data_IF_621930498908
#
_entry.id   IF_621930498908
#
_cell.length_a   1.000
_cell.length_b   1.000
_cell.length_c   1.000
_cell.angle_alpha   90.00
_cell.angle_beta   90.00
_cell.angle_gamma   90.00
#
_symmetry.space_group_name_H-M   'P 1'
#
loop_
_entity.id
_entity.type
_entity.pdbx_description
1 polymer ?
#
# COMPACT_ATOMS: atom_id res chain seq x y z
N UNK A 1 -22.66 10.04 13.43
CA UNK A 1 -21.60 11.16 13.31
C UNK A 1 -20.43 10.82 12.92
N UNK A 2 -20.90 11.95 11.61
CA UNK A 2 -19.64 11.78 9.98
C UNK A 2 -18.12 12.63 10.65
N UNK A 3 -17.42 11.32 10.92
CA UNK A 3 -15.88 12.00 10.44
C UNK A 3 -15.88 12.40 9.34
N UNK A 4 -15.65 14.07 9.62
CA UNK A 4 -14.97 14.50 8.38
C UNK A 4 -13.65 14.47 8.10
N UNK A 5 -13.31 13.63 6.59
CA UNK A 5 -11.60 13.28 6.42
C UNK A 5 -11.73 14.96 5.82
N UNK A 6 -11.08 15.51 6.57
CA UNK A 6 -10.50 16.69 5.92
C UNK A 6 -9.16 16.60 5.14
N UNK A 7 -9.39 16.40 3.69
CA UNK A 7 -8.07 16.42 3.22
C UNK A 7 -7.87 17.93 3.21
N UNK A 8 -7.13 18.26 4.25
CA UNK A 8 -6.20 19.30 3.90
C UNK A 8 -5.37 19.44 2.95
N UNK A 9 -5.83 20.49 1.68
CA UNK A 9 -4.61 20.33 0.26
C UNK A 9 -3.45 20.91 0.82
N UNK A 10 -2.56 19.63 1.12
CA UNK A 10 -1.56 19.61 1.20
C UNK A 10 -0.55 20.85 0.03
N UNK A 11 -0.44 21.94 -0.20
CA UNK A 11 -0.12 22.70 -0.64
C UNK A 11 1.10 22.09 -0.95
N UNK A 12 1.63 21.38 -2.42
CA UNK A 12 2.72 20.64 -3.06
C UNK A 12 4.00 21.84 -3.01
N UNK A 13 4.71 22.48 -2.23
CA UNK A 13 5.91 22.78 -2.94
C UNK A 13 6.43 22.48 -3.75
N UNK A 14 6.56 22.45 -5.35
CA UNK A 14 7.16 21.54 -6.16
C UNK A 14 7.98 22.93 -7.19
N UNK A 15 9.14 22.73 -7.20
CA UNK A 15 10.05 23.48 -7.89
C UNK A 15 10.16 23.16 -9.56
N UNK A 16 10.54 23.78 -10.60
CA UNK A 16 10.33 23.33 -11.53
C UNK A 16 11.63 22.52 -12.22
N UNK A 17 13.03 22.56 -10.73
CA UNK A 17 13.89 21.38 -10.64
C UNK A 17 13.68 20.29 -10.30
N UNK A 18 12.24 20.06 -9.34
CA UNK A 18 12.26 18.66 -8.39
C UNK A 18 11.02 17.91 -10.22
N UNK A 19 10.82 18.05 -11.35
CA UNK A 19 10.18 17.47 -11.94
C UNK A 19 10.77 17.38 -13.42
N UNK A 20 11.49 16.68 -13.81
CA UNK A 20 12.55 16.57 -14.70
C UNK A 20 11.48 15.37 -16.08
N UNK A 21 11.58 15.98 -17.04
CA UNK A 21 11.04 15.02 -18.01
C UNK A 21 11.88 14.82 -18.84
N UNK A 22 12.10 13.77 -19.42
CA UNK A 22 13.15 13.15 -20.75
C UNK A 22 12.47 12.46 -21.80
N UNK A 23 13.17 11.87 -22.46
CA UNK A 23 12.73 11.38 -23.51
C UNK A 23 13.80 9.85 -23.59
N UNK A 24 14.36 8.94 -23.19
CA UNK A 24 15.18 8.08 -23.18
C UNK A 24 14.98 6.97 -24.07
N UNK A 25 15.69 7.08 -25.44
CA UNK A 25 15.98 5.61 -26.17
C UNK A 25 14.22 5.09 -26.78
N UNK A 26 13.46 6.98 -26.80
CA UNK A 26 12.28 6.75 -27.14
C UNK A 26 11.18 7.01 -26.25
N UNK A 27 11.48 6.41 -24.91
CA UNK A 27 10.57 6.11 -23.80
C UNK A 27 10.30 7.42 -23.24
N UNK A 28 9.43 7.98 -23.24
CA UNK A 28 9.32 9.19 -21.73
C UNK A 28 9.70 8.87 -20.18
N UNK A 29 10.56 9.40 -19.82
CA UNK A 29 10.81 9.44 -18.10
C UNK A 29 10.65 10.62 -17.54
N UNK A 30 10.22 10.28 -16.48
CA UNK A 30 10.10 11.41 -15.48
C UNK A 30 10.61 11.14 -14.31
N UNK A 31 11.41 12.31 -14.01
CA UNK A 31 12.37 11.87 -12.94
C UNK A 31 11.69 12.83 -11.98
N UNK A 32 12.20 12.72 -10.94
CA UNK A 32 11.30 13.58 -9.17
C UNK A 32 12.81 13.48 -8.63
N UNK A 33 12.74 14.42 -8.33
CA UNK A 33 14.34 15.12 -6.87
C UNK A 33 13.37 14.17 -5.66
N UNK A 34 14.77 14.49 -5.19
CA UNK A 34 14.78 13.57 -3.60
C UNK A 34 13.92 13.94 -2.60
N UNK A 35 13.52 15.16 -2.62
CA UNK A 35 11.94 15.85 -2.26
C UNK A 35 11.04 15.36 -2.34
N UNK A 36 10.77 15.57 -3.45
CA UNK A 36 9.63 15.21 -4.04
C UNK A 36 9.05 13.49 -3.99
N UNK A 37 10.49 12.96 -3.95
CA UNK A 37 10.30 11.11 -4.35
C UNK A 37 10.00 10.88 -2.58
N UNK A 38 10.83 11.56 -1.13
CA UNK A 38 10.31 11.29 -0.31
C UNK A 38 9.28 11.67 0.46
N UNK A 39 8.26 12.41 0.22
CA UNK A 39 7.05 13.32 -0.02
C UNK A 39 5.95 11.91 -0.77
N UNK A 40 6.28 11.67 -1.88
CA UNK A 40 5.66 10.96 -2.66
C UNK A 40 5.80 9.51 -2.03
N UNK A 41 7.04 8.53 -1.28
CA UNK A 41 6.24 7.58 -0.76
C UNK A 41 6.08 7.90 0.54
N UNK A 42 6.26 8.88 1.61
CA UNK A 42 5.83 8.79 2.97
C UNK A 42 3.95 8.80 2.87
N UNK A 43 3.53 8.64 2.47
CA UNK A 43 1.93 7.94 2.26
C UNK A 43 1.99 6.37 2.60
N UNK A 44 2.84 5.80 1.85
CA UNK A 44 3.17 4.42 1.56
C UNK A 44 4.44 3.54 2.75
N UNK A 45 4.46 4.74 3.42
CA UNK A 45 5.76 3.84 4.60
C UNK A 45 5.23 2.68 4.78
N UNK A 46 4.26 2.41 5.44
CA UNK A 46 4.11 1.80 6.13
C UNK A 46 2.70 0.55 5.58
N UNK A 47 3.24 0.56 3.95
CA UNK A 47 2.45 -0.36 3.44
C UNK A 47 3.05 -1.72 2.31
N UNK A 48 2.37 -2.76 2.72
CA UNK A 48 3.12 -3.95 2.06
C UNK A 48 2.06 -4.90 0.80
N UNK A 49 3.17 -4.86 -0.02
CA UNK A 49 2.26 -5.72 -1.14
C UNK A 49 1.94 -7.26 -0.36
N UNK A 50 0.87 -7.82 -0.56
CA UNK A 50 -0.17 -9.14 -0.32
C UNK A 50 -0.31 -9.67 -1.81
N UNK A 51 0.37 -11.05 -1.81
CA UNK A 51 0.59 -11.77 -2.91
C UNK A 51 -1.01 -12.99 -2.62
N UNK A 52 -1.68 -13.34 -3.30
CA UNK A 52 -2.71 -14.28 -3.24
C UNK A 52 -1.97 -15.32 -4.39
N UNK A 53 -1.72 -16.48 -3.73
CA UNK A 53 -1.44 -17.70 -4.56
C UNK A 53 -2.79 -18.70 -4.89
N UNK A 54 -3.01 -18.94 -6.03
CA UNK A 54 -3.84 -19.94 -6.01
C UNK A 54 -5.12 -19.93 -7.09
N UNK A 55 -6.23 -20.03 -6.50
CA UNK A 55 -7.54 -19.23 -6.60
C UNK A 55 -7.49 -17.96 -6.48
N UNK A 56 -7.89 -17.05 -7.70
CA UNK A 56 -8.31 -15.84 -7.18
C UNK A 56 -9.64 -15.77 -6.69
N UNK A 57 -9.36 -14.89 -5.08
CA UNK A 57 -10.66 -14.34 -4.37
C UNK A 57 -10.75 -13.02 -4.62
N UNK A 58 -12.22 -13.13 -4.43
CA UNK A 58 -12.84 -11.62 -5.04
C UNK A 58 -12.39 -10.72 -4.07
N UNK A 59 -12.11 -9.35 -3.76
CA UNK A 59 -11.31 -8.16 -3.44
C UNK A 59 -12.22 -8.03 -1.88
N UNK A 60 -13.96 -8.63 -1.64
CA UNK A 60 -14.22 -8.48 -0.42
C UNK A 60 -14.12 -9.93 0.42
N UNK A 61 -13.85 -10.53 -0.03
CA UNK A 61 -13.57 -12.03 0.42
C UNK A 61 -11.90 -11.46 1.25
N UNK A 62 -11.49 -11.20 0.47
CA UNK A 62 -9.75 -10.82 1.13
C UNK A 62 -9.67 -9.99 1.74
N UNK A 63 -10.45 -8.57 2.17
CA UNK A 63 -10.98 -7.64 3.09
C UNK A 63 -11.55 -8.29 3.98
N UNK A 64 -12.64 -9.17 4.25
CA UNK A 64 -13.04 -9.92 5.27
C UNK A 64 -11.93 -11.18 6.03
N UNK A 65 -11.06 -11.18 5.44
CA UNK A 65 -10.26 -12.20 5.72
C UNK A 65 -8.91 -12.09 6.27
N UNK A 66 -8.73 -10.84 5.72
CA UNK A 66 -7.58 -9.82 6.40
C UNK A 66 -7.96 -9.45 7.50
N UNK A 67 -9.29 -8.86 7.82
CA UNK A 67 -9.82 -8.36 8.84
C UNK A 67 -9.66 -9.34 10.34
N UNK A 68 -10.29 -10.73 9.76
CA UNK A 68 -9.85 -11.84 10.55
C UNK A 68 -8.63 -12.31 11.19
N UNK A 69 -7.74 -12.20 9.87
CA UNK A 69 -6.61 -12.44 9.95
C UNK A 69 -5.96 -12.16 11.48
N UNK A 70 -5.80 -10.48 11.33
CA UNK A 70 -5.46 -9.31 11.84
C UNK A 70 -5.88 -9.37 12.91
N UNK A 71 -7.04 -9.32 13.44
CA UNK A 71 -8.15 -8.92 14.17
C UNK A 71 -7.58 -8.27 15.75
N UNK A 72 -6.89 -9.38 15.69
CA UNK A 72 -6.35 -8.95 17.65
C UNK A 72 -4.34 -8.26 17.37
N UNK A 73 -4.22 -8.09 16.24
CA UNK A 73 -2.34 -7.53 15.88
C UNK A 73 -2.41 -6.17 15.36
N UNK A 74 -3.30 -6.09 14.85
CA UNK A 74 -3.70 -4.76 13.71
C UNK A 74 -4.92 -3.97 14.06
N UNK A 75 -4.69 -2.29 14.14
CA UNK A 75 -5.87 -1.95 14.68
C UNK A 75 -6.53 -1.56 13.21
N UNK A 76 -6.16 -1.35 12.06
CA UNK A 76 -6.47 -0.52 10.99
C UNK A 76 -5.49 -0.33 9.97
N UNK A 77 -6.62 -1.34 9.02
CA UNK A 77 -5.55 -1.18 7.39
C UNK A 77 -6.48 -0.54 6.34
N UNK A 78 -5.90 -0.42 4.98
CA UNK A 78 -6.43 0.26 3.81
C UNK A 78 -6.17 -0.99 2.85
N UNK A 79 -6.91 -1.93 1.23
CA UNK A 79 -6.66 -2.34 0.87
C UNK A 79 -6.62 -1.78 -0.90
N UNK A 80 -5.76 -1.68 -1.35
CA UNK A 80 -6.31 -1.11 -3.31
C UNK A 80 -5.56 -2.64 -3.71
N UNK A 81 -6.34 -3.17 -4.91
CA UNK A 81 -6.21 -3.68 -5.47
C UNK A 81 -5.64 -3.03 -6.97
N UNK A 82 -4.41 -3.78 -6.92
CA UNK A 82 -3.29 -4.22 -7.76
C UNK A 82 -3.49 -4.63 -9.15
N UNK A 83 -4.83 -5.77 -9.49
CA UNK A 83 -5.12 -6.61 -10.27
C UNK A 83 -3.50 -7.66 -10.15
N UNK A 84 -4.40 -8.69 -11.09
CA UNK A 84 -3.33 -10.08 -11.17
C UNK A 84 -3.25 -10.65 -9.91
N UNK A 85 -3.72 -10.60 -8.77
CA UNK A 85 -4.11 -11.20 -7.38
C UNK A 85 -2.98 -10.30 -6.75
N UNK A 86 -2.57 -9.16 -6.89
CA UNK A 86 -1.62 -8.33 -6.09
C UNK A 86 -2.83 -7.13 -5.59
N UNK A 87 -2.39 -7.15 -4.45
CA UNK A 87 -3.25 -5.84 -2.97
C UNK A 87 -1.94 -5.22 -2.85
N UNK A 88 -2.12 -4.47 -2.52
CA UNK A 88 -1.53 -2.94 -1.36
C UNK A 88 -2.37 -2.31 -0.53
N UNK A 89 -1.76 -3.57 0.91
CA UNK A 89 -1.86 -3.50 2.33
C UNK A 89 -1.52 -2.09 2.75
N UNK A 90 -1.96 -0.86 3.32
CA UNK A 90 -1.50 0.25 4.25
C UNK A 90 -2.33 -0.10 5.33
N UNK A 91 -1.30 -0.04 6.39
CA UNK A 91 -1.14 0.31 7.47
C UNK A 91 -1.22 1.75 8.50
N UNK A 92 -2.20 1.80 9.60
CA UNK A 92 -1.91 2.96 10.34
C UNK A 92 -0.85 3.51 11.20
N UNK A 93 0.34 2.42 11.61
CA UNK A 93 1.26 2.76 11.80
C UNK A 93 2.49 1.32 11.68
N UNK A 94 3.48 1.82 12.11
CA UNK A 94 4.95 1.05 12.08
C UNK A 94 4.82 -0.36 12.45
N UNK A 95 4.25 -0.57 13.72
CA UNK A 95 3.80 -1.82 14.59
C UNK A 95 2.75 -3.15 13.32
N UNK A 96 2.13 -1.94 13.43
CA UNK A 96 1.00 -2.65 12.49
C UNK A 96 1.47 -3.44 11.36
N UNK A 97 2.43 -2.57 10.59
CA UNK A 97 2.88 -3.12 9.40
C UNK A 97 4.05 -4.46 9.73
N UNK A 98 4.74 -4.25 10.43
CA UNK A 98 5.88 -5.15 11.25
C UNK A 98 5.09 -6.05 11.67
N UNK A 99 4.07 -6.52 12.85
CA UNK A 99 3.47 -7.32 13.09
C UNK A 99 2.80 -8.00 12.16
N UNK A 100 1.77 -7.51 10.98
CA UNK A 100 1.99 -7.85 10.06
C UNK A 100 2.71 -8.71 8.53
N UNK A 101 3.78 -8.20 8.52
CA UNK A 101 4.80 -9.03 8.31
C UNK A 101 5.54 -10.14 8.69
N UNK A 102 5.78 -9.88 10.39
CA UNK A 102 6.51 -10.66 10.90
C UNK A 102 5.71 -12.26 11.64
N UNK A 103 4.78 -11.79 12.16
CA UNK A 103 4.45 -12.95 13.09
C UNK A 103 3.55 -14.11 12.37
N UNK A 104 3.75 -14.03 10.84
CA UNK A 104 3.37 -15.28 10.63
C UNK A 104 3.37 -15.68 9.50
N UNK A 105 3.40 -17.02 8.76
CA UNK A 105 2.97 -17.85 7.44
C UNK A 105 1.72 -17.12 7.38
N UNK A 106 0.93 -16.40 6.29
CA UNK A 106 -0.51 -15.94 6.61
C UNK A 106 -1.13 -17.49 5.52
N UNK A 107 -1.97 -17.98 6.43
CA UNK A 107 -2.41 -19.24 5.85
C UNK A 107 -3.70 -19.03 5.49
N UNK A 108 -4.46 -18.44 4.25
CA UNK A 108 -5.64 -18.71 4.08
C UNK A 108 -6.77 -19.94 3.34
N UNK A 109 -7.49 -20.56 3.75
CA UNK A 109 -8.11 -21.94 3.30
C UNK A 109 -6.49 -22.94 2.71
N UNK A 110 -5.65 -23.11 3.20
CA UNK A 110 -4.78 -23.65 3.36
C UNK A 110 -3.93 -23.32 1.87
N UNK A 111 -3.99 -22.26 1.70
CA UNK A 111 -3.08 -21.33 1.06
C UNK A 111 -1.95 -20.50 1.73
N UNK A 112 -0.75 -20.09 1.55
CA UNK A 112 -0.24 -19.20 1.71
C UNK A 112 -0.14 -17.99 0.95
N UNK A 113 0.21 -16.73 1.86
CA UNK A 113 0.47 -15.48 1.42
C UNK A 113 1.96 -15.70 0.94
N UNK A 114 2.36 -15.10 -0.09
CA UNK A 114 3.73 -14.11 0.26
C UNK A 114 3.41 -12.72 0.74
N UNK A 115 4.15 -12.44 1.51
CA UNK A 115 4.35 -10.59 1.72
C UNK A 115 5.52 -10.38 1.31
#
# INVERSE_FOLDING_TARGET
MASQTGSAKEDWDIEDEDVVERIEEGIPAIYFSKRVQEKLQQPWRYSGIVKLLGRQIGYRVLCNRLEVLWWSMVASFFVIDLEYNYFLVKFQTAVDAERALTEGPWTVMERNFFV
#
